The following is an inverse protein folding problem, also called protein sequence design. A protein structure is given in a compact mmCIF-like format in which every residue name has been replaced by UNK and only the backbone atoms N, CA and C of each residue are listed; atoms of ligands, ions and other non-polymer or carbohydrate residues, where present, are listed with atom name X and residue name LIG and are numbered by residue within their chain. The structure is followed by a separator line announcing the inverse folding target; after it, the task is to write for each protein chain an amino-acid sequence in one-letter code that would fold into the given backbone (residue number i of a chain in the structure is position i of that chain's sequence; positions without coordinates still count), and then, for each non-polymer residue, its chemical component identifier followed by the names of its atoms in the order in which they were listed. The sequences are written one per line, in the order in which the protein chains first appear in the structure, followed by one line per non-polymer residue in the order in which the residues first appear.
data_IF_324704571096
#
_entry.id   IF_324704571096
#
_cell.length_a   1.000
_cell.length_b   1.000
_cell.length_c   1.000
_cell.angle_alpha   90.00
_cell.angle_beta   90.00
_cell.angle_gamma   90.00
#
_symmetry.space_group_name_H-M   'P 1'
#
loop_
_entity.id
_entity.type
_entity.pdbx_description
1 polymer ?
#
# COMPACT_ATOMS: atom_id res chain seq x y z
N UNK A 1 -8.95 9.29 -8.17
CA UNK A 1 -9.94 8.18 -8.06
C UNK A 1 -8.87 7.36 -8.22
N UNK A 2 -8.63 6.08 -7.47
CA UNK A 2 -7.68 5.11 -7.61
C UNK A 2 -7.86 4.04 -7.44
N UNK A 3 -7.83 2.86 -8.44
CA UNK A 3 -7.38 1.12 -7.98
C UNK A 3 -7.22 0.56 -7.18
N UNK A 4 -7.70 0.02 -6.22
CA UNK A 4 -7.05 -1.01 -5.08
C UNK A 4 -6.61 -2.12 -5.56
N UNK A 5 -5.25 -2.54 -5.39
CA UNK A 5 -4.79 -3.61 -6.05
C UNK A 5 -4.11 -4.98 -4.97
N UNK A 6 -4.07 -4.10 -4.19
CA UNK A 6 -4.06 -5.38 -2.78
C UNK A 6 -4.07 -4.57 -1.50
N UNK A 7 -4.16 -5.05 -0.46
CA UNK A 7 -4.63 -5.04 0.97
C UNK A 7 -4.28 -5.78 2.09
N UNK A 8 -3.80 -5.24 3.21
CA UNK A 8 -3.49 -6.64 4.61
C UNK A 8 -3.91 -5.71 6.18
N UNK A 9 -4.00 -6.31 6.74
CA UNK A 9 -4.22 -5.71 7.73
C UNK A 9 -3.79 -6.43 9.21
N UNK A 10 -3.43 -5.63 10.17
CA UNK A 10 -2.48 -5.97 11.38
C UNK A 10 -3.55 -5.99 12.40
N UNK A 11 -4.13 -6.85 12.86
CA UNK A 11 -5.23 -6.83 14.04
C UNK A 11 -4.26 -6.14 15.17
N UNK A 12 -3.07 -6.76 15.69
CA UNK A 12 -2.51 -5.69 16.99
C UNK A 12 -2.01 -4.62 16.79
N UNK A 13 -1.80 -4.10 15.76
CA UNK A 13 -1.69 -2.71 15.87
C UNK A 13 -3.15 -1.67 15.14
N UNK A 14 -4.07 -2.57 15.03
CA UNK A 14 -5.08 -1.96 14.19
C UNK A 14 -4.98 -1.13 12.94
N UNK A 15 -4.07 -1.74 12.31
CA UNK A 15 -3.62 -1.05 10.62
C UNK A 15 -4.05 -1.73 10.01
N UNK A 16 -4.61 -0.85 9.00
CA UNK A 16 -5.74 -1.09 7.37
C UNK A 16 -4.32 -0.85 6.35
N UNK A 17 -3.50 -1.52 5.76
CA UNK A 17 -2.85 -0.99 4.83
C UNK A 17 -3.45 -1.33 3.22
N UNK A 18 -3.98 -0.20 2.35
CA UNK A 18 -3.71 -0.38 0.53
C UNK A 18 -2.40 0.01 -0.16
N UNK A 19 -2.41 -1.25 -1.42
CA UNK A 19 -1.95 -0.28 -2.41
C UNK A 19 -3.14 -0.14 -3.98
N UNK A 20 -2.94 0.60 -4.71
CA UNK A 20 -3.62 1.14 -5.92
C UNK A 20 -2.85 1.89 -6.35
N UNK A 21 -4.01 2.29 -7.81
CA UNK A 21 -3.05 3.52 -8.63
C UNK A 21 -3.97 4.39 -8.98
N UNK A 22 -3.54 5.65 -9.48
CA UNK A 22 -4.42 6.73 -10.34
C UNK A 22 -5.05 5.96 -11.48
N UNK A 23 -5.87 6.68 -12.34
CA UNK A 23 -5.54 6.91 -13.97
C UNK A 23 -4.46 7.10 -14.37
N UNK A 24 -4.14 7.74 -14.10
CA UNK A 24 -2.65 8.50 -14.33
C UNK A 24 -1.49 7.27 -14.75
N UNK A 25 -1.40 6.16 -13.92
CA UNK A 25 -0.52 5.07 -13.64
C UNK A 25 0.46 5.51 -12.53
N UNK A 26 0.34 6.51 -11.54
CA UNK A 26 0.94 6.42 -10.25
C UNK A 26 0.45 5.72 -9.32
N UNK A 27 1.68 5.05 -8.42
CA UNK A 27 1.12 3.93 -7.62
C UNK A 27 1.31 4.65 -6.29
N UNK A 28 0.20 4.23 -5.29
CA UNK A 28 0.24 4.78 -3.96
C UNK A 28 0.10 3.15 -2.86
N UNK A 29 0.50 3.50 -1.79
CA UNK A 29 0.37 3.14 -0.70
C UNK A 29 -0.60 4.05 0.57
N UNK A 30 -1.59 3.06 0.91
CA UNK A 30 -2.55 3.89 1.85
C UNK A 30 -2.73 3.19 3.43
N UNK A 31 -2.66 4.00 4.37
CA UNK A 31 -2.26 3.67 5.76
C UNK A 31 -4.14 4.00 6.47
N UNK A 32 -4.61 3.54 7.06
CA UNK A 32 -5.45 3.82 7.99
C UNK A 32 -5.26 3.05 9.36
N UNK A 33 -5.02 3.67 10.01
CA UNK A 33 -4.88 3.89 11.56
C UNK A 33 -6.06 3.79 12.34
N UNK A 34 -6.36 2.89 13.41
CA UNK A 34 -7.43 2.88 13.84
C UNK A 34 -8.92 2.30 12.90
N UNK A 35 -8.42 0.99 12.28
CA UNK A 35 -9.21 0.95 11.83
C UNK A 35 -10.30 0.15 12.40
N UNK A 36 -10.73 -0.84 13.09
CA UNK A 36 -11.36 -1.31 13.79
C UNK A 36 -11.92 -0.40 14.70
N UNK A 37 -11.14 0.18 15.42
CA UNK A 37 -11.58 1.17 16.99
C UNK A 37 -12.05 2.19 16.38
N UNK A 38 -12.51 2.57 14.64
CA UNK A 38 -13.30 3.91 14.52
C UNK A 38 -14.51 3.31 14.01
N UNK A 39 -14.58 1.82 14.65
CA UNK A 39 -15.87 1.17 13.75
C UNK A 39 -16.21 0.98 12.29
N UNK A 40 -15.30 1.31 11.25
CA UNK A 40 -15.33 1.10 9.98
C UNK A 40 -15.71 2.88 9.30
N UNK A 41 -15.90 3.69 10.55
CA UNK A 41 -16.30 5.43 9.67
C UNK A 41 -15.62 6.51 10.21
N UNK A 42 -15.22 7.28 9.53
CA UNK A 42 -14.77 8.58 9.53
C UNK A 42 -13.45 8.28 9.85
N UNK A 43 -12.65 7.01 8.45
CA UNK A 43 -11.40 6.64 8.08
C UNK A 43 -10.80 7.85 7.55
N UNK A 44 -9.81 7.97 8.46
CA UNK A 44 -8.32 8.58 7.87
C UNK A 44 -7.36 8.18 7.15
N UNK A 45 -7.30 8.45 5.55
CA UNK A 45 -6.07 7.44 5.11
C UNK A 45 -5.06 8.33 4.67
N UNK A 46 -3.95 8.18 5.07
CA UNK A 46 -2.60 8.77 4.70
C UNK A 46 -1.92 7.76 3.58
N UNK A 47 -1.67 9.04 2.52
CA UNK A 47 -1.71 8.43 1.47
C UNK A 47 0.28 8.70 1.47
N UNK A 48 0.59 7.74 0.11
CA UNK A 48 2.15 8.01 0.25
C UNK A 48 2.40 7.43 -1.27
N UNK A 49 2.97 8.02 -1.90
CA UNK A 49 3.54 7.53 -3.36
C UNK A 49 4.37 6.59 -3.58
N UNK A 50 4.48 5.65 -4.43
CA UNK A 50 5.23 4.38 -4.02
C UNK A 50 6.37 4.75 -5.55
N UNK A 51 7.67 5.44 -5.06
CA UNK A 51 8.20 5.98 -6.76
C UNK A 51 8.45 4.57 -7.67
N UNK A 52 7.92 3.76 -7.97
CA UNK A 52 7.79 2.94 -8.69
C UNK A 52 7.17 3.22 -10.39
N UNK A 53 8.05 3.29 -11.36
CA UNK A 53 7.49 3.43 -12.69
C UNK A 53 7.45 2.26 -13.89
N UNK A 54 6.46 2.01 -14.89
CA UNK A 54 6.40 0.80 -15.60
C UNK A 54 6.39 -0.57 -14.93
N UNK A 55 5.77 -0.43 -13.57
CA UNK A 55 5.25 -1.89 -13.07
C UNK A 55 4.18 -1.40 -11.95
N UNK A 56 3.22 -2.46 -11.51
CA UNK A 56 2.11 -2.45 -11.07
C UNK A 56 2.29 -3.07 -9.87
N UNK A 57 1.87 -2.76 -8.62
CA UNK A 57 1.85 -3.23 -7.43
C UNK A 57 0.85 -4.23 -7.70
N UNK A 58 0.81 -5.56 -7.12
CA UNK A 58 -0.47 -5.89 -6.78
C UNK A 58 -0.59 -6.92 -5.03
N UNK A 59 0.71 -6.40 -4.92
CA UNK A 59 0.33 -7.25 -3.09
C UNK A 59 0.93 -6.60 -2.01
N UNK A 60 0.40 -6.25 -0.99
CA UNK A 60 1.33 -5.68 0.24
C UNK A 60 1.48 -6.47 1.83
N UNK A 61 2.18 -6.77 2.34
CA UNK A 61 2.43 -7.35 3.57
C UNK A 61 3.15 -6.33 4.53
N UNK A 62 2.14 -6.34 5.71
CA UNK A 62 2.66 -5.39 6.66
C UNK A 62 4.27 -5.96 7.71
N UNK A 63 5.19 -5.11 7.69
CA UNK A 63 6.30 -5.96 8.43
C UNK A 63 5.97 -5.03 9.90
N UNK A 64 5.90 -4.00 9.77
CA UNK A 64 5.61 -3.24 11.24
C UNK A 64 4.78 -1.93 10.59
N UNK A 65 4.49 -0.82 11.26
CA UNK A 65 3.89 0.16 11.14
C UNK A 65 4.52 1.19 9.88
N UNK A 66 5.66 1.03 9.88
CA UNK A 66 6.23 1.60 8.69
C UNK A 66 6.68 1.11 7.36
N UNK A 67 6.93 -0.37 7.45
CA UNK A 67 8.24 -1.07 6.67
C UNK A 67 6.88 -2.19 6.39
N UNK A 68 6.93 -2.25 4.96
CA UNK A 68 5.89 -3.40 3.74
C UNK A 68 6.48 -3.63 3.04
N UNK A 69 6.43 -5.37 2.54
CA UNK A 69 6.56 -5.81 1.47
C UNK A 69 5.43 -5.71 0.57
N UNK A 70 6.25 -5.19 -0.75
CA UNK A 70 5.46 -5.58 -1.68
C UNK A 70 5.88 -6.26 -3.03
N UNK A 71 4.52 -7.01 -3.77
CA UNK A 71 5.13 -7.30 -4.69
C UNK A 71 4.54 -6.30 -6.03
N UNK A 72 5.11 -6.58 -7.21
CA UNK A 72 5.06 -5.72 -8.43
C UNK A 72 5.33 -6.39 -9.56
N UNK A 73 4.59 -6.38 -10.98
CA UNK A 73 5.17 -7.06 -11.96
C UNK A 73 5.07 -5.71 -13.23
N UNK A 74 6.56 -6.15 -13.91
CA UNK A 74 6.59 -4.56 -14.76
C UNK A 74 5.48 -5.14 -15.83
N UNK A 75 4.96 -4.54 -16.83
CA UNK A 75 4.63 -4.62 -17.81
C UNK A 75 5.65 -4.59 -18.69
N UNK A 76 6.53 -4.14 -19.02
CA UNK A 76 7.43 -4.67 -20.34
C UNK A 76 8.23 -5.92 -20.35
N UNK A 77 8.53 -6.58 -19.05
CA UNK A 77 8.86 -7.53 -19.06
C UNK A 77 8.48 -8.75 -17.96
N UNK A 78 7.25 -8.37 -17.69
CA UNK A 78 6.46 -9.86 -17.41
C UNK A 78 7.17 -10.01 -15.89
N UNK A 79 8.03 -9.20 -15.39
CA UNK A 79 9.17 -10.20 -14.67
C UNK A 79 9.07 -9.72 -13.07
N UNK A 80 8.22 -10.45 -11.93
CA UNK A 80 7.78 -10.23 -10.36
C UNK A 80 9.07 -9.37 -9.73
N UNK A 81 8.56 -8.62 -9.36
CA UNK A 81 9.83 -8.37 -7.86
C UNK A 81 8.44 -7.74 -6.56
N UNK A 82 9.60 -8.57 -6.20
CA UNK A 82 9.45 -7.88 -4.36
C UNK A 82 10.46 -7.12 -4.15
N UNK A 83 10.38 -5.82 -3.17
CA UNK A 83 10.99 -5.07 -2.65
C UNK A 83 10.27 -4.35 -1.35
N UNK A 84 10.79 -3.90 -0.36
CA UNK A 84 10.68 -3.83 0.55
C UNK A 84 10.49 -1.96 0.95
N UNK A 85 9.01 -1.32 1.16
CA UNK A 85 9.22 0.25 1.64
C UNK A 85 9.09 0.21 2.78
N UNK A 86 10.11 1.51 3.05
CA UNK A 86 9.90 2.22 4.41
C UNK A 86 9.23 3.32 4.61
N UNK A 87 8.44 3.61 5.55
CA UNK A 87 7.71 5.24 5.61
C UNK A 87 8.59 6.13 6.51
N UNK A 88 9.32 6.98 6.15
CA UNK A 88 9.99 7.86 7.14
C UNK A 88 9.19 8.64 7.92
N UNK A 89 9.59 8.71 8.80
CA UNK A 89 8.61 9.38 10.02
C UNK A 89 9.37 11.14 10.05
N UNK A 90 8.68 12.01 10.01
CA UNK A 90 8.80 13.23 10.54
C UNK A 90 9.18 13.84 11.82
#
# INVERSE_FOLDING_TARGET
RALITGADYDDINDLMVLTGYSLKGDQFLFKINNFKENSYKNLKLDRYKIPVQNSQIEAIKIINQQEFWVSSESEEQNTPSLFRIKIESE
#
